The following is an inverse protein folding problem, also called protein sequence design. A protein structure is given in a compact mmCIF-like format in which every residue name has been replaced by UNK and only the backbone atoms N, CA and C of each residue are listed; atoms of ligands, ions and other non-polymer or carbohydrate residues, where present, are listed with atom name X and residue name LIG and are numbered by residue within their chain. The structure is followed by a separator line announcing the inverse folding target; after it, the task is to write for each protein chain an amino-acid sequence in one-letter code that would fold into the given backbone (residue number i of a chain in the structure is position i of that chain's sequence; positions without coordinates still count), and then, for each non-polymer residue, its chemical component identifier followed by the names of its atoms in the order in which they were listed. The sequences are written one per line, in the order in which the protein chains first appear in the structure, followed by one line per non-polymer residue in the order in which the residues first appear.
data_IF_116236701778
#
_entry.id   IF_116236701778
#
_cell.length_a   1.000
_cell.length_b   1.000
_cell.length_c   1.000
_cell.angle_alpha   90.00
_cell.angle_beta   90.00
_cell.angle_gamma   90.00
#
_symmetry.space_group_name_H-M   'P 1'
#
loop_
_entity.id
_entity.type
_entity.pdbx_description
1 polymer ?
#
# COMPACT_ATOMS: atom_id res chain seq x y z
N UNK A 1 22.19 3.37 -12.27
CA UNK A 1 23.37 3.79 -11.93
C UNK A 1 24.34 2.52 -11.20
N UNK A 2 23.45 1.92 -9.79
CA UNK A 2 24.47 1.46 -9.17
C UNK A 2 25.22 -0.26 -9.62
N UNK A 3 24.23 -0.89 -11.11
CA UNK A 3 24.79 -1.54 -12.09
C UNK A 3 25.99 -1.31 -12.78
N UNK A 4 25.90 -0.06 -13.31
CA UNK A 4 27.44 0.26 -13.93
C UNK A 4 28.78 0.42 -13.31
N UNK A 5 28.52 0.94 -12.12
CA UNK A 5 29.52 0.57 -10.94
C UNK A 5 29.90 -0.45 -10.17
N UNK A 6 28.93 -1.51 -10.21
CA UNK A 6 29.18 -2.75 -10.10
C UNK A 6 29.68 -3.51 -11.28
N UNK A 7 29.35 -3.29 -12.26
CA UNK A 7 30.70 -3.83 -13.49
C UNK A 7 32.30 -3.48 -13.48
N UNK A 8 31.83 -1.95 -13.21
CA UNK A 8 33.15 -1.34 -13.62
C UNK A 8 34.21 -2.07 -12.42
N UNK A 9 33.33 -2.32 -11.03
CA UNK A 9 34.16 -2.46 -9.82
C UNK A 9 34.66 -4.37 -10.22
N UNK A 10 34.12 -4.92 -11.36
CA UNK A 10 34.73 -6.40 -11.46
C UNK A 10 34.02 -7.40 -11.14
N UNK A 11 32.75 -6.89 -10.58
CA UNK A 11 31.31 -7.74 -10.23
C UNK A 11 31.06 -8.53 -11.37
N UNK A 12 31.27 -9.62 -11.28
CA UNK A 12 30.43 -11.17 -12.54
C UNK A 12 29.38 -11.02 -12.23
N UNK A 13 28.46 -11.01 -11.36
CA UNK A 13 26.64 -11.26 -11.32
C UNK A 13 26.45 -10.11 -10.29
N UNK A 14 25.27 -9.41 -10.95
CA UNK A 14 24.59 -8.18 -10.40
C UNK A 14 23.23 -9.12 -10.99
N UNK A 15 22.38 -8.83 -9.67
CA UNK A 15 21.37 -9.28 -9.44
C UNK A 15 20.16 -7.94 -8.98
N UNK A 16 19.60 -7.10 -9.50
CA UNK A 16 18.21 -6.19 -8.82
C UNK A 16 16.83 -6.61 -8.44
N UNK A 17 16.10 -6.00 -7.51
CA UNK A 17 15.23 -6.53 -7.33
C UNK A 17 14.38 -5.14 -7.60
N UNK A 18 13.10 -4.82 -8.22
CA UNK A 18 12.28 -3.90 -8.83
C UNK A 18 11.30 -4.08 -7.61
N UNK A 19 11.15 -3.05 -7.13
CA UNK A 19 9.63 -2.33 -6.07
C UNK A 19 8.12 -1.96 -6.99
N UNK A 20 8.79 -2.24 -8.10
CA UNK A 20 8.00 -1.34 -8.99
C UNK A 20 8.50 -0.62 -10.13
N UNK A 21 8.02 -0.44 -11.61
CA UNK A 21 8.76 0.80 -12.23
C UNK A 21 8.45 2.00 -11.99
N UNK A 22 8.63 2.68 -11.85
CA UNK A 22 8.61 4.72 -12.17
C UNK A 22 7.67 4.60 -13.29
N UNK A 23 8.15 4.76 -14.45
CA UNK A 23 7.07 4.82 -15.57
C UNK A 23 5.46 4.46 -15.44
N UNK A 24 5.28 3.71 -14.23
CA UNK A 24 3.79 3.37 -14.07
C UNK A 24 3.21 4.53 -13.32
N UNK A 25 4.12 5.16 -12.70
CA UNK A 25 3.60 6.57 -12.37
C UNK A 25 2.78 7.35 -12.85
N UNK A 26 1.62 7.78 -12.07
CA UNK A 26 0.82 9.21 -13.45
C UNK A 26 2.00 10.18 -13.63
N UNK A 27 2.29 10.75 -15.14
CA UNK A 27 3.33 11.06 -15.13
C UNK A 27 3.35 11.66 -16.77
N UNK A 28 3.79 13.26 -17.53
CA UNK A 28 4.03 13.17 -18.43
C UNK A 28 4.99 11.93 -19.32
N UNK A 29 4.28 11.86 -20.89
CA UNK A 29 4.84 10.58 -21.29
C UNK A 29 6.59 10.95 -21.68
N UNK A 30 6.98 11.89 -21.94
CA UNK A 30 8.13 12.25 -21.76
C UNK A 30 9.04 11.49 -21.05
N UNK A 31 8.70 11.61 -19.48
CA UNK A 31 9.28 11.65 -18.37
C UNK A 31 9.58 9.74 -18.44
N UNK A 32 7.86 9.65 -18.69
CA UNK A 32 7.98 8.20 -18.97
C UNK A 32 8.70 6.99 -19.68
N UNK A 33 9.04 7.90 -20.58
CA UNK A 33 9.79 7.36 -21.62
C UNK A 33 11.59 7.34 -21.23
N UNK A 34 11.57 8.81 -20.69
CA UNK A 34 13.52 8.42 -20.03
C UNK A 34 13.77 7.67 -19.05
N UNK A 35 12.87 7.38 -18.35
CA UNK A 35 12.79 5.97 -17.14
C UNK A 35 12.86 5.00 -18.04
N UNK A 36 12.22 4.83 -18.97
CA UNK A 36 12.38 3.79 -19.53
C UNK A 36 13.52 3.39 -20.35
N UNK A 37 14.09 4.24 -20.80
CA UNK A 37 15.24 4.14 -21.89
C UNK A 37 16.16 4.47 -20.78
N UNK A 38 16.59 4.75 -19.63
CA UNK A 38 17.56 4.31 -18.39
C UNK A 38 17.35 3.39 -18.08
N UNK A 39 16.15 2.48 -17.65
CA UNK A 39 16.03 1.20 -16.74
C UNK A 39 16.30 -0.04 -18.08
N UNK A 40 16.25 0.13 -19.41
CA UNK A 40 16.77 -0.38 -20.28
C UNK A 40 18.34 -0.52 -20.68
N UNK A 41 19.01 0.80 -20.66
CA UNK A 41 20.13 0.82 -20.71
C UNK A 41 20.76 0.27 -19.50
N UNK A 42 20.42 0.43 -18.40
CA UNK A 42 20.79 -0.36 -16.77
C UNK A 42 20.73 -1.68 -16.99
N UNK A 43 19.35 -2.38 -17.61
CA UNK A 43 19.23 -3.45 -17.28
C UNK A 43 20.50 -4.28 -18.48
N UNK A 44 21.21 -4.01 -19.39
CA UNK A 44 22.42 -4.25 -20.02
C UNK A 44 23.18 -4.66 -19.03
N UNK A 45 23.34 -4.31 -17.96
CA UNK A 45 24.16 -4.41 -17.70
C UNK A 45 24.24 -5.95 -16.01
N UNK A 46 22.96 -5.82 -16.54
CA UNK A 46 22.28 -6.99 -14.97
C UNK A 46 21.97 -8.38 -15.28
N UNK A 47 22.48 -9.17 -14.81
CA UNK A 47 22.05 -10.08 -15.12
C UNK A 47 21.32 -11.13 -15.00
N UNK A 48 20.13 -10.58 -13.34
CA UNK A 48 19.33 -11.30 -13.23
C UNK A 48 18.00 -10.12 -12.49
N UNK A 49 17.20 -9.89 -12.86
CA UNK A 49 15.81 -8.74 -12.48
C UNK A 49 15.04 -9.89 -11.70
N UNK A 50 14.89 -9.53 -10.30
CA UNK A 50 13.95 -9.89 -9.32
C UNK A 50 12.83 -8.75 -9.36
N UNK A 51 11.48 -9.10 -10.01
CA UNK A 51 10.36 -8.78 -9.56
C UNK A 51 9.05 -8.87 -8.40
N UNK A 52 8.95 -8.66 -7.77
CA UNK A 52 8.11 -8.90 -6.65
C UNK A 52 6.82 -9.17 -6.69
N UNK A 53 6.38 -8.79 -8.09
CA UNK A 53 4.70 -9.30 -8.38
C UNK A 53 4.87 -9.61 -9.96
N UNK A 54 3.84 -10.72 -10.07
CA UNK A 54 3.92 -11.30 -11.74
C UNK A 54 3.14 -9.98 -12.86
N UNK A 55 2.92 -9.03 -12.19
CA UNK A 55 2.26 -7.28 -12.43
C UNK A 55 3.88 -6.49 -12.75
N UNK A 56 4.72 -6.65 -12.16
CA UNK A 56 5.77 -6.45 -12.47
C UNK A 56 6.89 -6.64 -13.38
N UNK A 57 6.52 -8.50 -13.64
CA UNK A 57 7.25 -9.36 -14.59
C UNK A 57 6.75 -8.71 -15.80
N UNK A 58 5.51 -8.51 -15.92
CA UNK A 58 4.67 -8.63 -17.39
C UNK A 58 4.87 -7.48 -17.95
N UNK A 59 4.97 -6.32 -17.17
CA UNK A 59 5.27 -4.81 -17.32
C UNK A 59 6.22 -4.45 -18.03
N UNK A 60 7.65 -5.75 -17.02
CA UNK A 60 9.04 -5.64 -17.76
C UNK A 60 9.36 -6.04 -18.69
N UNK A 61 8.65 -7.76 -19.25
CA UNK A 61 8.45 -7.71 -20.57
C UNK A 61 7.84 -7.40 -21.69
N UNK A 62 6.83 -6.51 -21.62
CA UNK A 62 5.87 -5.64 -22.38
C UNK A 62 6.55 -4.39 -22.94
N UNK A 63 7.57 -4.20 -21.58
CA UNK A 63 8.19 -2.72 -22.25
C UNK A 63 10.31 -3.23 -22.71
N UNK A 64 9.87 -4.24 -22.90
CA UNK A 64 11.24 -4.91 -23.34
C UNK A 64 12.21 -4.06 -22.17
N UNK A 65 12.38 -4.50 -21.37
CA UNK A 65 13.03 -3.72 -20.20
C UNK A 65 14.62 -4.50 -20.16
N UNK A 66 14.79 -5.71 -19.94
CA UNK A 66 15.98 -6.87 -20.08
C UNK A 66 14.82 -8.09 -21.14
N UNK A 67 16.15 -8.89 -21.84
CA UNK A 67 15.44 -10.43 -22.12
C UNK A 67 14.67 -11.09 -21.01
N UNK A 68 13.68 -11.67 -21.55
CA UNK A 68 12.60 -13.00 -20.29
C UNK A 68 12.82 -13.47 -19.95
N UNK A 69 14.03 -14.22 -20.22
CA UNK A 69 15.23 -15.41 -19.27
C UNK A 69 15.95 -14.62 -17.87
N UNK A 70 16.09 -13.10 -18.30
CA UNK A 70 16.45 -12.48 -16.81
C UNK A 70 15.56 -11.87 -16.20
N UNK A 71 14.35 -11.81 -16.35
CA UNK A 71 13.29 -11.88 -15.44
C UNK A 71 13.11 -13.10 -14.65
N UNK A 72 12.78 -12.88 -13.38
CA UNK A 72 12.55 -13.69 -12.18
C UNK A 72 11.53 -13.08 -11.52
N UNK A 73 9.96 -13.81 -10.94
CA UNK A 73 9.21 -13.53 -9.97
C UNK A 73 9.58 -13.82 -8.54
N UNK A 74 10.10 -13.21 -7.42
CA UNK A 74 9.89 -14.25 -6.15
C UNK A 74 9.18 -12.60 -4.93
N UNK A 75 8.04 -13.08 -4.84
CA UNK A 75 7.45 -12.51 -3.88
C UNK A 75 7.83 -12.26 -2.54
N UNK A 76 6.84 -11.45 -2.10
CA UNK A 76 7.67 -11.28 -0.64
C UNK A 76 7.41 -11.48 0.23
N UNK A 77 8.43 -12.18 0.92
CA UNK A 77 8.31 -13.10 1.92
C UNK A 77 7.52 -12.36 3.47
N UNK A 78 6.25 -13.19 3.89
CA UNK A 78 5.92 -12.81 4.89
C UNK A 78 5.88 -13.71 6.43
N UNK A 79 6.75 -13.16 7.13
CA UNK A 79 6.36 -13.99 8.76
C UNK A 79 5.39 -14.47 9.22
N UNK A 80 5.26 -15.45 9.96
CA UNK A 80 3.81 -15.90 10.10
C UNK A 80 3.28 -14.55 11.69
N UNK A 81 2.29 -13.52 11.13
CA UNK A 81 1.71 -13.00 11.70
C UNK A 81 1.40 -13.45 13.02
N UNK A 82 1.61 -12.84 14.44
CA UNK A 82 1.00 -13.07 15.52
C UNK A 82 -0.24 -11.80 15.78
N UNK A 83 -1.31 -12.37 15.67
CA UNK A 83 -2.44 -11.49 15.44
C UNK A 83 -2.70 -11.33 17.50
N UNK A 84 -3.06 -10.44 17.94
CA UNK A 84 -3.69 -10.11 18.93
C UNK A 84 -5.06 -11.03 19.16
N UNK A 85 -6.05 -11.08 20.07
CA UNK A 85 -7.25 -11.64 20.02
C UNK A 85 -8.08 -10.49 19.29
N UNK A 86 -9.48 -10.68 19.42
CA UNK A 86 -10.29 -9.48 18.42
C UNK A 86 -10.72 -9.30 19.45
N UNK A 87 -10.84 -9.49 20.90
CA UNK A 87 -11.24 -8.32 22.01
C UNK A 87 -9.86 -7.54 22.24
N UNK A 88 -9.21 -7.90 22.28
CA UNK A 88 -7.33 -6.73 22.87
C UNK A 88 -7.30 -5.95 21.77
N UNK A 89 -7.78 -6.94 20.34
CA UNK A 89 -7.63 -5.67 19.23
C UNK A 89 -8.37 -4.28 18.82
N UNK A 90 -9.72 -4.47 19.55
CA UNK A 90 -10.84 -3.59 19.37
C UNK A 90 -10.77 -2.80 20.32
N UNK A 91 -10.42 -3.49 21.89
CA UNK A 91 -10.70 -2.29 22.96
C UNK A 91 -9.11 -1.66 22.84
N UNK A 92 -8.29 -1.75 22.22
CA UNK A 92 -6.61 -0.82 22.16
C UNK A 92 -6.92 -0.11 21.20
N UNK A 93 -7.67 -0.46 19.79
CA UNK A 93 -8.00 0.56 19.08
C UNK A 93 -9.58 1.72 19.28
N UNK A 94 -10.02 1.00 19.77
CA UNK A 94 -11.21 2.17 19.92
C UNK A 94 -11.46 2.63 21.18
N UNK A 95 -10.20 2.38 22.33
CA UNK A 95 -9.78 3.17 23.96
C UNK A 95 -9.72 4.48 23.23
N UNK A 96 -9.64 5.25 22.01
CA UNK A 96 -8.61 7.08 22.30
C UNK A 96 -10.51 6.94 21.97
N UNK A 97 -11.28 6.29 20.69
CA UNK A 97 -12.99 6.99 20.96
C UNK A 97 -13.75 6.59 22.04
N UNK A 98 -13.75 5.72 22.66
CA UNK A 98 -14.28 5.64 24.00
C UNK A 98 -15.96 4.94 23.36
N UNK A 99 -15.48 4.05 22.07
CA UNK A 99 -16.71 3.51 21.91
C UNK A 99 -17.17 2.22 22.61
N UNK A 100 -18.34 2.27 22.98
CA UNK A 100 -18.92 0.66 23.69
C UNK A 100 -18.49 -0.08 22.76
N UNK A 101 -18.92 -1.37 22.81
CA UNK A 101 -19.29 -2.78 22.36
C UNK A 101 -20.31 -2.61 21.81
N UNK A 102 -21.24 -1.93 21.98
CA UNK A 102 -22.69 -2.24 21.59
C UNK A 102 -22.94 -1.12 20.81
N UNK A 103 -22.48 -0.04 20.57
CA UNK A 103 -22.20 1.13 19.87
C UNK A 103 -22.05 1.07 18.39
N UNK A 104 -21.70 -0.30 17.62
CA UNK A 104 -21.59 -0.60 16.96
C UNK A 104 -21.49 -2.55 16.32
N UNK A 105 -22.19 -2.56 14.99
CA UNK A 105 -22.37 -3.82 14.99
C UNK A 105 -21.46 -4.28 13.88
N UNK A 106 -20.37 -3.95 13.05
CA UNK A 106 -19.41 -4.04 11.98
C UNK A 106 -18.70 -3.12 12.53
N UNK A 107 -17.12 -4.07 12.09
CA UNK A 107 -15.78 -2.64 11.63
C UNK A 107 -15.24 -3.32 10.32
N UNK A 108 -15.40 -2.13 9.53
CA UNK A 108 -14.41 -2.45 8.21
C UNK A 108 -13.36 -1.72 8.52
N UNK A 109 -11.80 -1.97 7.97
CA UNK A 109 -11.14 -1.31 8.46
C UNK A 109 -9.70 -2.19 7.21
N UNK A 110 -8.72 -0.83 7.58
CA UNK A 110 -7.60 -0.42 6.38
C UNK A 110 -6.42 -0.44 6.90
N UNK A 111 -5.48 -1.28 6.47
CA UNK A 111 -3.54 -0.85 6.84
C UNK A 111 -3.52 0.16 5.54
N UNK A 112 -3.29 1.65 5.72
CA UNK A 112 -3.08 2.53 4.79
C UNK A 112 -2.10 3.88 4.94
N UNK A 113 -1.05 4.49 4.48
CA UNK A 113 -0.49 5.35 4.61
C UNK A 113 -1.58 6.20 3.85
N UNK A 114 -1.36 7.26 4.43
CA UNK A 114 -3.03 8.63 3.76
C UNK A 114 -1.92 9.86 2.64
N UNK A 115 -2.04 8.26 1.70
CA UNK A 115 -1.31 9.00 0.05
C UNK A 115 -2.47 9.17 -0.83
N UNK A 116 -2.67 10.13 -1.98
CA UNK A 116 -3.81 9.78 -2.98
C UNK A 116 -3.87 7.88 -3.43
N UNK A 117 -3.12 7.90 -3.89
CA UNK A 117 -2.90 6.40 -4.53
C UNK A 117 -3.03 5.15 -3.46
N UNK A 118 -3.27 5.16 -1.92
CA UNK A 118 -3.82 4.78 -1.70
C UNK A 118 -5.44 4.26 -1.21
N UNK A 119 -6.23 5.28 -2.20
CA UNK A 119 -7.75 5.32 -2.50
C UNK A 119 -8.22 5.40 -1.38
N UNK A 120 -7.99 6.20 -0.23
CA UNK A 120 -9.11 6.23 1.15
C UNK A 120 -10.07 7.57 1.10
N UNK A 121 -10.64 8.39 -0.25
CA UNK A 121 -11.00 9.13 -0.26
C UNK A 121 -12.96 7.70 -0.73
N UNK A 122 -12.39 6.68 -1.91
CA UNK A 122 -12.90 5.68 -2.11
C UNK A 122 -14.04 5.01 -1.23
N UNK A 123 -13.17 4.84 0.24
CA UNK A 123 -13.35 4.23 1.33
C UNK A 123 -14.81 5.36 1.95
N UNK A 124 -14.15 6.41 2.39
CA UNK A 124 -15.16 7.40 2.43
C UNK A 124 -16.59 7.51 1.91
N UNK A 125 -16.33 7.84 0.50
CA UNK A 125 -17.38 7.78 -0.28
C UNK A 125 -18.20 6.49 0.00
N UNK A 126 -17.98 5.22 -0.32
CA UNK A 126 -18.37 3.61 0.09
C UNK A 126 -19.01 3.91 1.80
N UNK A 127 -18.42 5.06 2.92
CA UNK A 127 -18.70 4.73 4.03
C UNK A 127 -20.24 5.17 4.15
N UNK A 128 -20.05 6.19 3.90
CA UNK A 128 -21.44 7.20 3.51
C UNK A 128 -22.48 6.73 2.92
N UNK A 129 -22.28 5.40 1.78
CA UNK A 129 -23.56 5.22 1.42
C UNK A 129 -23.88 3.98 2.12
N UNK A 130 -23.18 2.92 2.73
CA UNK A 130 -23.25 2.05 3.70
C UNK A 130 -24.09 2.73 4.74
N UNK A 131 -23.14 3.99 5.60
CA UNK A 131 -23.61 4.55 6.66
C UNK A 131 -25.44 5.13 6.44
N UNK A 132 -25.52 5.51 5.76
CA UNK A 132 -26.94 5.65 5.62
C UNK A 132 -27.83 4.38 5.33
N UNK A 133 -27.22 3.49 5.22
CA UNK A 133 -28.49 2.29 5.29
C UNK A 133 -28.67 1.35 6.97
N UNK A 134 -26.83 2.00 7.70
CA UNK A 134 -26.68 0.97 9.01
C UNK A 134 -25.49 1.77 9.70
N UNK A 135 -25.86 3.21 10.33
CA UNK A 135 -25.80 3.78 11.21
C UNK A 135 -24.38 3.26 12.59
N UNK A 136 -24.75 2.15 12.52
CA UNK A 136 -23.86 0.80 13.73
C UNK A 136 -22.64 0.67 12.75
N UNK A 137 -21.99 0.51 11.43
CA UNK A 137 -21.32 0.35 11.05
C UNK A 137 -19.83 1.65 11.24
N UNK A 138 -18.63 0.78 11.56
CA UNK A 138 -17.67 1.82 11.52
C UNK A 138 -16.26 0.98 10.64
N UNK A 139 -16.04 2.19 10.31
CA UNK A 139 -14.81 2.03 9.26
C UNK A 139 -13.54 2.94 9.97
N UNK A 140 -12.31 2.17 10.05
CA UNK A 140 -11.30 2.19 10.98
C UNK A 140 -9.91 2.10 9.91
N UNK A 141 -9.56 3.21 9.93
CA UNK A 141 -8.18 3.20 9.10
C UNK A 141 -6.89 3.62 9.89
N UNK A 142 -6.30 2.62 9.51
CA UNK A 142 -4.51 2.46 10.73
C UNK A 142 -3.55 3.02 9.58
N UNK A 143 -3.05 3.81 10.02
CA UNK A 143 -2.01 4.80 9.26
C UNK A 143 -1.91 6.06 9.75
N UNK A 144 -0.78 6.73 8.08
CA UNK A 144 -0.90 8.46 8.81
C UNK A 144 -0.11 8.94 7.31
N UNK A 145 -0.02 10.38 7.41
CA UNK A 145 0.19 10.77 6.07
C UNK A 145 -0.16 12.37 5.83
N UNK A 146 0.70 12.79 4.17
CA UNK A 146 0.02 14.05 4.38
C UNK A 146 -1.11 14.74 4.02
N UNK A 147 -1.71 13.62 3.38
CA UNK A 147 -3.34 13.60 3.03
C UNK A 147 -4.14 14.10 4.67
N UNK A 148 -3.95 13.56 5.75
CA UNK A 148 -4.65 13.51 7.43
C UNK A 148 -5.79 14.71 6.91
N UNK A 149 -5.32 16.06 6.83
CA UNK A 149 -6.36 17.23 6.92
C UNK A 149 -7.08 17.33 5.98
N UNK A 150 -6.85 16.54 5.20
CA UNK A 150 -7.63 16.23 3.62
C UNK A 150 -8.65 15.36 3.73
N UNK A 151 -8.47 13.87 4.27
CA UNK A 151 -9.23 13.26 4.85
C UNK A 151 -10.63 13.98 6.08
N UNK A 152 -9.31 14.53 7.34
CA UNK A 152 -10.50 14.92 7.87
C UNK A 152 -11.29 15.81 7.61
N UNK A 153 -11.53 16.92 6.52
CA UNK A 153 -11.98 17.74 6.26
C UNK A 153 -13.63 17.18 5.13
N UNK A 154 -13.01 15.96 4.64
CA UNK A 154 -13.83 14.97 3.70
C UNK A 154 -14.87 14.32 4.93
N UNK A 155 -14.05 13.33 5.67
CA UNK A 155 -14.90 12.92 6.52
C UNK A 155 -16.10 13.95 7.08
N UNK A 156 -15.88 14.87 7.65
CA UNK A 156 -16.77 16.36 8.01
C UNK A 156 -17.76 16.73 6.91
N UNK A 157 -17.29 16.68 6.49
CA UNK A 157 -17.70 17.32 4.74
C UNK A 157 -19.30 16.55 4.58
N UNK A 158 -18.87 14.97 5.01
CA UNK A 158 -20.05 13.67 4.60
C UNK A 158 -20.45 13.34 5.75
N UNK A 159 -20.29 14.01 6.94
CA UNK A 159 -21.10 13.98 8.50
C UNK A 159 -20.85 12.71 9.19
N UNK A 160 -19.62 11.87 8.93
CA UNK A 160 -19.07 10.71 9.27
C UNK A 160 -18.51 10.48 10.38
N UNK A 161 -17.96 11.80 11.22
CA UNK A 161 -17.09 12.09 11.96
C UNK A 161 -17.36 10.91 12.94
N UNK A 162 -18.53 10.49 13.66
CA UNK A 162 -19.15 9.10 14.23
C UNK A 162 -18.66 7.63 13.56
N UNK A 163 -18.57 8.00 12.34
CA UNK A 163 -18.61 6.03 11.70
C UNK A 163 -17.04 5.99 11.28
N UNK A 164 -16.77 7.07 11.02
CA UNK A 164 -15.20 7.14 9.82
C UNK A 164 -14.02 7.31 11.02
N UNK A 165 -13.42 6.55 11.78
CA UNK A 165 -12.25 6.71 12.55
C UNK A 165 -10.89 6.85 11.92
N UNK A 166 -9.89 7.77 12.00
CA UNK A 166 -8.59 7.78 11.45
C UNK A 166 -7.64 7.19 12.98
N UNK A 167 -7.02 6.16 13.08
CA UNK A 167 -6.60 5.15 13.88
C UNK A 167 -5.52 5.43 14.55
N UNK A 168 -4.74 6.90 13.21
CA UNK A 168 -3.44 6.81 13.50
C UNK A 168 -2.30 5.96 12.83
N UNK A 169 -1.14 6.24 12.82
CA UNK A 169 -0.26 5.17 12.84
C UNK A 169 0.34 4.02 14.10
N UNK A 170 0.10 3.06 13.93
CA UNK A 170 0.43 1.93 14.55
C UNK A 170 1.90 0.84 14.08
N UNK A 171 2.91 0.90 15.33
CA UNK A 171 3.96 -0.03 14.91
C UNK A 171 3.18 -1.26 14.78
N UNK A 172 3.78 -2.93 13.99
CA UNK A 172 3.37 -3.49 14.02
C UNK A 172 1.64 -3.92 13.75
N UNK A 173 1.21 -2.33 13.01
CA UNK A 173 -0.40 -2.69 12.53
C UNK A 173 -1.22 -4.04 12.06
N UNK A 174 -0.08 -4.21 11.24
CA UNK A 174 -0.98 -5.66 11.16
C UNK A 174 -1.42 -6.60 12.30
N UNK A 175 -1.20 -6.50 13.41
CA UNK A 175 -1.30 -7.28 14.44
C UNK A 175 -2.81 -7.05 15.13
N UNK A 176 -3.80 -5.93 14.53
CA UNK A 176 -4.67 -5.63 15.00
C UNK A 176 -5.59 -6.20 13.81
N UNK A 177 -5.06 -6.74 12.80
CA UNK A 177 -6.07 -7.38 11.49
C UNK A 177 -7.59 -7.92 11.64
N UNK A 178 -6.78 -8.55 13.24
CA UNK A 178 -8.40 -9.36 13.63
C UNK A 178 -9.45 -8.59 14.15
N UNK A 179 -9.19 -6.62 14.70
CA UNK A 179 -10.42 -6.19 15.04
C UNK A 179 -11.07 -5.50 13.59
N UNK A 180 -11.10 -5.72 12.22
CA UNK A 180 -11.98 -5.77 11.35
C UNK A 180 -12.41 -6.84 10.87
N UNK A 181 -13.73 -6.82 10.93
CA UNK A 181 -14.87 -7.99 10.32
C UNK A 181 -14.17 -8.16 8.85
N UNK A 182 -13.58 -6.81 8.03
CA UNK A 182 -13.34 -6.60 6.59
C UNK A 182 -12.66 -5.88 6.47
#
# INVERSE_FOLDING_TARGET
MGSLAGRAAGIKKIIYTVHGFVFNEPMPGWQKWSYKFAEKFSGRFKDKLICVSEFDRSTGIKNRIVPTEKLITIHNGIAQPNFLSLEQARNELLATYQLPATSYHLIIGTIANFYPTKGLGYLIEAAKLVCEKNDKIIFGVIGDGPNKSKLTAEIKNQQLEKNFLLLGSKQNAWRYLKAFDF
#
